data_IF_717538954245
#
_entry.id   IF_717538954245
#
_cell.length_a   1.000
_cell.length_b   1.000
_cell.length_c   1.000
_cell.angle_alpha   90.00
_cell.angle_beta   90.00
_cell.angle_gamma   90.00
#
_symmetry.space_group_name_H-M   'P 1'
#
loop_
_entity.id
_entity.type
_entity.pdbx_description
1 polymer ?
#
# COMPACT_ATOMS: atom_id res chain seq x y z
N UNK A 1 -20.73 5.94 -4.75
CA UNK A 1 -19.79 4.93 -4.95
C UNK A 1 -19.23 4.52 -3.46
N UNK A 2 -19.91 3.25 -3.01
CA UNK A 2 -19.39 2.77 -1.71
C UNK A 2 -18.11 2.09 -1.91
N UNK A 3 -16.88 2.42 -0.86
CA UNK A 3 -16.30 1.99 -0.74
C UNK A 3 -15.99 1.01 -0.04
N UNK A 4 -15.56 -0.27 -0.81
CA UNK A 4 -15.77 -1.65 -0.18
C UNK A 4 -13.89 -1.54 1.10
N UNK A 5 -14.53 -1.10 1.90
CA UNK A 5 -13.38 -2.02 3.27
C UNK A 5 -13.34 -3.36 3.68
N UNK A 6 -12.00 -3.66 3.01
CA UNK A 6 -11.82 -5.37 3.12
C UNK A 6 -11.15 -5.17 4.45
N UNK A 7 -11.59 -6.05 5.08
CA UNK A 7 -10.67 -5.98 6.77
C UNK A 7 -9.29 -6.91 6.68
N UNK A 8 -8.28 -6.32 5.29
CA UNK A 8 -7.12 -7.07 5.44
C UNK A 8 -6.24 -5.59 5.59
N UNK A 9 -5.51 -5.82 6.49
CA UNK A 9 -4.57 -4.60 7.10
C UNK A 9 -2.97 -4.43 5.85
N UNK A 10 -3.24 -5.71 4.60
CA UNK A 10 -1.80 -6.38 4.61
C UNK A 10 -2.04 -6.27 2.70
N UNK A 11 -0.80 -5.23 1.98
CA UNK A 11 -0.85 -5.07 1.02
C UNK A 11 0.02 -5.85 0.55
N UNK A 12 0.11 -6.22 -1.06
CA UNK A 12 1.31 -6.79 -1.23
C UNK A 12 2.26 -5.56 -2.66
N UNK A 13 3.43 -5.79 -2.08
CA UNK A 13 4.64 -5.21 -3.15
C UNK A 13 5.30 -6.34 -3.55
N UNK A 14 5.61 -6.38 -4.83
CA UNK A 14 6.62 -7.12 -5.92
C UNK A 14 7.62 -5.95 -5.71
N UNK A 15 9.03 -6.12 -5.42
CA UNK A 15 9.98 -5.98 -5.03
C UNK A 15 11.10 -6.97 -5.79
N UNK A 16 12.09 -6.61 -7.23
CA UNK A 16 13.15 -7.67 -7.37
C UNK A 16 12.03 -9.06 -7.63
N UNK A 17 11.03 -8.74 -8.22
CA UNK A 17 10.56 -10.55 -8.22
C UNK A 17 10.39 -10.91 -7.00
N UNK A 18 9.86 -10.62 -6.17
CA UNK A 18 9.85 -11.39 -4.77
C UNK A 18 8.38 -10.32 -4.06
N UNK A 19 7.47 -11.34 -3.45
CA UNK A 19 6.39 -10.57 -2.91
C UNK A 19 6.31 -10.27 -1.95
N UNK A 20 6.59 -9.07 -1.52
CA UNK A 20 6.37 -8.46 -0.14
C UNK A 20 5.52 -7.94 0.77
N UNK A 21 4.73 -8.83 1.70
CA UNK A 21 3.76 -8.22 2.43
C UNK A 21 3.97 -6.89 3.26
N UNK A 22 3.17 -5.59 2.75
CA UNK A 22 3.36 -4.67 3.77
C UNK A 22 1.84 -4.23 4.31
N UNK A 23 2.04 -3.75 5.66
CA UNK A 23 1.26 -3.35 6.54
C UNK A 23 0.67 -2.01 6.56
N UNK A 24 -0.66 -2.21 6.51
CA UNK A 24 -1.12 -0.57 6.53
C UNK A 24 -1.51 -0.18 8.14
N UNK A 25 -0.18 1.36 7.99
CA UNK A 25 -0.44 2.01 8.86
C UNK A 25 -1.52 2.69 9.21
N UNK A 26 -1.95 3.42 8.23
CA UNK A 26 -3.02 4.40 8.51
C UNK A 26 -3.90 4.38 7.39
N UNK A 27 -4.82 4.50 7.43
CA UNK A 27 -6.41 4.50 5.90
C UNK A 27 -6.43 6.23 5.98
N UNK A 28 -6.24 7.10 5.09
CA UNK A 28 -6.74 7.98 4.85
C UNK A 28 -8.19 8.52 4.35
N UNK A 29 -8.67 9.52 3.35
CA UNK A 29 -9.33 9.66 3.13
C UNK A 29 -9.64 9.23 1.30
N UNK A 30 -8.54 9.20 0.46
CA UNK A 30 -7.82 8.40 -0.87
C UNK A 30 -7.27 7.83 -0.43
N UNK A 31 -6.24 7.56 0.16
CA UNK A 31 -5.16 6.52 0.24
C UNK A 31 -5.05 5.55 1.34
N UNK A 32 -4.38 4.66 1.44
CA UNK A 32 -3.65 3.77 2.30
C UNK A 32 -2.16 3.95 2.56
N UNK A 33 -1.67 4.33 3.89
CA UNK A 33 -0.24 4.96 4.26
C UNK A 33 0.50 3.08 4.92
N UNK A 34 1.36 2.80 4.15
CA UNK A 34 1.94 1.49 4.45
C UNK A 34 3.62 1.13 4.57
N UNK A 35 3.71 0.77 5.58
CA UNK A 35 5.11 0.74 6.13
C UNK A 35 6.04 -0.18 4.73
N UNK A 36 7.24 -0.36 4.25
CA UNK A 36 8.12 -0.69 3.34
C UNK A 36 9.47 -0.56 3.55
N UNK A 37 9.72 -1.40 3.93
CA UNK A 37 11.77 -1.13 4.40
C UNK A 37 12.28 -0.37 5.14
N UNK A 38 11.28 -0.27 6.55
CA UNK A 38 11.37 1.49 7.08
C UNK A 38 10.70 2.32 6.48
N UNK A 39 10.64 2.63 5.29
CA UNK A 39 9.55 3.79 4.90
C UNK A 39 8.44 3.72 5.04
N UNK A 40 7.58 5.13 4.79
CA UNK A 40 6.30 4.97 4.89
C UNK A 40 5.95 5.32 3.37
N UNK A 41 4.80 4.65 2.53
CA UNK A 41 4.36 5.30 1.23
C UNK A 41 2.80 5.17 1.26
N UNK A 42 2.92 5.89 0.27
CA UNK A 42 0.83 5.98 -0.26
C UNK A 42 0.52 5.52 -0.58
N UNK A 43 -0.35 4.25 -0.68
CA UNK A 43 -1.24 3.51 -1.88
C UNK A 43 -2.32 4.05 -2.10
N UNK A 44 -3.00 4.66 -3.39
CA UNK A 44 -4.23 4.71 -3.72
C UNK A 44 -5.03 3.15 -3.35
N UNK A 45 -6.60 3.80 -2.79
CA UNK A 45 -7.57 2.40 -2.55
C UNK A 45 -7.61 1.46 -3.69
N UNK A 46 -7.41 2.29 -5.05
CA UNK A 46 -7.60 1.47 -6.08
C UNK A 46 -6.61 0.63 -6.38
N UNK A 47 -5.40 0.76 -5.93
CA UNK A 47 -4.36 -0.43 -5.83
C UNK A 47 -4.56 -1.49 -4.72
N UNK A 48 -5.00 -1.22 -3.82
CA UNK A 48 -4.94 -2.04 -2.86
C UNK A 48 -5.24 -3.78 -2.73
N UNK A 49 -5.89 -3.96 -3.71
CA UNK A 49 -6.23 -5.19 -3.81
C UNK A 49 -5.24 -6.10 -4.98
N UNK A 50 -4.54 -5.30 -4.87
CA UNK A 50 -3.05 -5.36 -6.75
C UNK A 50 -2.18 -6.21 -6.35
N UNK A 51 -1.22 -6.25 -6.45
CA UNK A 51 -0.14 -6.46 -6.27
C UNK A 51 0.74 -5.60 -7.14
N UNK A 52 1.61 -4.66 -6.51
CA UNK A 52 1.52 -2.99 -6.64
C UNK A 52 3.34 -3.46 -6.21
N UNK A 53 3.84 -3.02 -7.82
CA UNK A 53 5.51 -2.59 -8.17
C UNK A 53 5.61 -1.92 -7.15
N UNK A 54 7.24 -2.08 -6.27
CA UNK A 54 7.90 -1.10 -5.66
C UNK A 54 7.81 0.51 -6.11
N UNK A 55 8.15 0.11 -7.68
CA UNK A 55 7.85 1.69 -8.68
C UNK A 55 7.34 2.57 -8.00
N UNK A 56 5.96 2.40 -8.06
CA UNK A 56 4.70 2.92 -7.72
C UNK A 56 4.17 2.71 -6.52
N UNK A 57 5.47 3.24 -5.60
CA UNK A 57 5.03 3.87 -4.29
C UNK A 57 5.42 4.82 -4.02
N UNK A 58 4.44 5.65 -3.80
CA UNK A 58 4.94 6.96 -3.36
C UNK A 58 5.40 7.39 -1.99
N UNK A 59 6.68 7.72 -2.05
CA UNK A 59 6.78 8.12 -0.43
C UNK A 59 6.43 9.24 0.57
N UNK A 60 6.08 8.91 1.81
CA UNK A 60 5.17 9.96 2.57
C UNK A 60 6.35 11.04 2.83
N UNK A 61 7.23 11.07 2.80
CA UNK A 61 8.36 12.48 3.19
C UNK A 61 8.60 12.55 1.49
N UNK A 62 8.27 13.81 1.48
CA UNK A 62 8.99 15.43 0.47
C UNK A 62 9.98 16.17 1.95
#
# INVERSE_FOLDING_TARGET
>A
MALTLHTRNIIRVIDNGVIVNCVILKMCLNHVVVKFRDKQYKVPYGLIDEVIGHELLVPVNE
#
